data_IF_864898311955
#
_entry.id   IF_864898311955
#
_cell.length_a   1.000
_cell.length_b   1.000
_cell.length_c   1.000
_cell.angle_alpha   90.00
_cell.angle_beta   90.00
_cell.angle_gamma   90.00
#
_symmetry.space_group_name_H-M   'P 1'
#
loop_
_entity.id
_entity.type
_entity.pdbx_description
1 polymer ?
#
# COMPACT_ATOMS: atom_id res chain seq x y z
N UNK A 1 44.12 63.05 30.30
CA UNK A 1 43.12 61.79 30.64
C UNK A 1 42.12 61.18 29.88
N UNK A 2 42.40 60.25 28.70
CA UNK A 2 41.47 59.75 28.23
C UNK A 2 40.90 58.20 28.38
N UNK A 3 39.73 58.02 28.96
CA UNK A 3 39.43 57.20 29.23
C UNK A 3 38.81 56.25 28.16
N UNK A 4 39.12 55.15 28.00
CA UNK A 4 38.73 53.60 27.19
C UNK A 4 37.61 53.31 27.67
N UNK A 5 36.37 53.35 27.22
CA UNK A 5 35.42 52.21 27.93
C UNK A 5 35.42 50.87 26.71
N UNK A 6 36.04 50.07 27.07
CA UNK A 6 35.76 48.91 26.59
C UNK A 6 34.38 48.26 27.05
N UNK A 7 33.47 47.94 25.66
CA UNK A 7 32.28 47.24 25.58
C UNK A 7 32.59 45.60 25.92
N UNK A 8 32.31 44.77 26.32
CA UNK A 8 31.97 43.76 26.67
C UNK A 8 30.68 43.20 26.13
N UNK A 9 30.28 42.65 24.63
CA UNK A 9 29.38 42.43 24.00
C UNK A 9 28.81 40.69 24.32
N UNK A 10 28.25 40.80 25.24
CA UNK A 10 27.88 39.13 25.53
C UNK A 10 26.95 38.31 24.40
N UNK A 11 27.38 37.52 23.81
CA UNK A 11 27.08 37.11 23.02
C UNK A 11 26.12 35.67 23.55
N UNK A 12 24.70 36.23 23.38
CA UNK A 12 23.80 34.95 23.81
C UNK A 12 23.56 34.12 22.92
N UNK A 13 24.18 32.57 23.10
CA UNK A 13 23.27 31.53 22.07
C UNK A 13 22.46 30.88 22.53
N UNK A 14 21.58 31.34 21.78
CA UNK A 14 20.13 30.58 21.93
C UNK A 14 20.41 29.09 21.14
N UNK A 15 20.66 28.34 22.16
CA UNK A 15 20.58 27.00 21.61
C UNK A 15 18.90 26.50 20.86
N UNK A 16 18.70 26.72 19.59
CA UNK A 16 17.50 25.87 19.03
C UNK A 16 17.19 24.59 19.56
N UNK A 17 16.70 23.89 21.09
CA UNK A 17 16.24 22.49 20.72
C UNK A 17 14.94 22.65 19.87
N UNK A 18 15.63 21.52 18.70
CA UNK A 18 14.46 21.23 17.98
C UNK A 18 13.87 19.86 19.19
N UNK A 19 12.31 20.22 18.78
CA UNK A 19 11.66 18.61 18.99
C UNK A 19 11.99 17.15 18.64
N UNK A 20 12.53 16.81 18.99
CA UNK A 20 12.94 15.64 19.08
C UNK A 20 11.98 14.53 18.51
N UNK A 21 11.61 14.58 17.23
CA UNK A 21 10.36 13.65 16.32
C UNK A 21 9.86 12.41 16.70
N UNK A 22 9.11 12.48 17.63
CA UNK A 22 8.58 11.70 18.08
C UNK A 22 7.73 10.62 17.49
N UNK A 23 8.98 9.39 17.16
CA UNK A 23 8.52 8.06 16.87
C UNK A 23 7.20 8.04 16.68
N UNK A 24 5.78 7.59 15.80
CA UNK A 24 4.59 7.38 16.19
C UNK A 24 5.14 5.98 16.75
N UNK A 25 4.67 5.02 17.45
CA UNK A 25 4.50 3.56 17.77
C UNK A 25 3.79 2.84 16.84
N UNK A 26 4.57 2.25 15.73
CA UNK A 26 3.77 1.60 14.57
C UNK A 26 3.37 0.06 15.04
N UNK A 27 3.86 -0.25 15.93
CA UNK A 27 4.03 -1.78 16.35
C UNK A 27 4.74 -2.30 15.72
N UNK A 28 5.60 -1.93 14.42
CA UNK A 28 6.33 -3.05 14.07
C UNK A 28 7.45 -2.72 14.89
N UNK A 29 7.51 -4.79 14.75
CA UNK A 29 8.76 -5.34 15.63
C UNK A 29 10.10 -5.15 15.45
N UNK A 30 10.97 -5.18 16.02
CA UNK A 30 12.11 -5.02 15.74
C UNK A 30 12.77 -5.94 15.14
N UNK A 31 13.32 -5.80 14.45
CA UNK A 31 14.19 -7.46 13.58
C UNK A 31 14.43 -7.33 12.17
N UNK A 32 14.85 -8.43 12.07
CA UNK A 32 14.92 -8.48 10.28
C UNK A 32 13.60 -8.67 9.44
N UNK A 33 13.43 -7.96 8.38
CA UNK A 33 12.37 -7.45 7.60
C UNK A 33 12.01 -9.85 6.76
N UNK A 34 13.06 -10.17 7.18
CA UNK A 34 12.32 -12.00 6.75
C UNK A 34 12.69 -12.64 8.25
N UNK A 35 11.99 -12.03 8.94
CA UNK A 35 11.58 -12.96 10.16
C UNK A 35 9.75 -12.79 10.33
N UNK A 36 9.54 -13.96 10.77
CA UNK A 36 8.02 -14.95 10.50
C UNK A 36 6.89 -13.27 11.72
N UNK A 37 8.09 -13.14 12.36
CA UNK A 37 6.84 -12.12 13.40
C UNK A 37 6.85 -10.65 12.75
N UNK A 38 7.72 -10.19 12.09
CA UNK A 38 7.86 -8.77 10.57
C UNK A 38 6.72 -8.99 9.85
N UNK A 39 6.98 -10.13 9.19
CA UNK A 39 6.17 -10.42 7.90
C UNK A 39 4.40 -10.08 8.40
N UNK A 40 4.21 -10.89 9.49
CA UNK A 40 2.84 -11.11 9.81
C UNK A 40 2.19 -9.82 10.25
N UNK A 41 3.22 -9.11 11.19
CA UNK A 41 2.82 -7.62 11.21
C UNK A 41 2.67 -6.69 9.89
N UNK A 42 3.50 -6.98 8.91
CA UNK A 42 3.64 -5.86 7.44
C UNK A 42 2.63 -6.40 7.21
N UNK A 43 1.83 -7.57 6.71
CA UNK A 43 0.91 -8.44 5.90
C UNK A 43 -0.60 -8.30 6.60
N UNK A 44 -0.63 -8.50 7.95
CA UNK A 44 -2.12 -8.33 8.62
C UNK A 44 -2.37 -6.75 8.58
N UNK A 45 -1.51 -5.83 8.98
CA UNK A 45 -1.65 -4.43 9.13
C UNK A 45 -1.82 -3.66 7.52
N UNK A 46 -1.75 -4.41 6.51
CA UNK A 46 -2.57 -4.32 5.46
C UNK A 46 -4.11 -3.79 5.63
N UNK A 47 -4.64 -4.38 6.81
CA UNK A 47 -6.22 -4.23 6.62
C UNK A 47 -6.42 -3.29 7.81
N UNK A 48 -7.55 -3.15 8.65
CA UNK A 48 -7.76 -2.70 9.74
C UNK A 48 -7.52 -3.92 10.99
N UNK A 49 -7.68 -3.25 12.08
CA UNK A 49 -7.45 -4.13 13.25
C UNK A 49 -8.22 -4.89 13.78
N UNK A 50 -9.67 -4.92 13.29
CA UNK A 50 -10.49 -5.69 13.25
C UNK A 50 -10.68 -7.17 12.31
N UNK A 51 -9.77 -6.73 11.07
CA UNK A 51 -9.68 -7.33 10.38
C UNK A 51 -8.31 -8.36 10.88
N UNK A 52 -7.17 -7.60 11.05
CA UNK A 52 -5.90 -7.85 10.98
C UNK A 52 -6.10 -8.70 11.87
N UNK A 53 -6.63 -8.59 13.06
CA UNK A 53 -6.23 -9.55 14.13
C UNK A 53 -6.42 -11.20 14.40
N UNK A 54 -7.22 -11.42 12.93
CA UNK A 54 -7.93 -12.91 12.94
C UNK A 54 -7.46 -13.12 12.00
N UNK A 55 -7.00 -12.60 10.79
CA UNK A 55 -7.14 -12.89 9.11
C UNK A 55 -5.95 -14.00 9.87
N UNK A 56 -5.58 -14.84 8.01
CA UNK A 56 -4.87 -15.82 7.67
C UNK A 56 -3.66 -15.25 7.10
N UNK A 57 -2.32 -15.39 7.89
CA UNK A 57 -1.15 -14.82 6.67
C UNK A 57 -0.43 -15.68 6.30
N UNK A 58 0.49 -15.64 5.22
CA UNK A 58 1.35 -16.35 4.66
C UNK A 58 2.32 -14.84 3.95
N UNK A 59 3.72 -16.08 3.60
CA UNK A 59 4.89 -15.13 2.96
C UNK A 59 4.60 -15.03 1.15
N UNK A 60 3.50 -15.36 1.21
CA UNK A 60 3.68 -15.21 -0.79
C UNK A 60 1.74 -16.41 -0.50
N UNK A 61 1.98 -15.79 -2.23
CA UNK A 61 0.55 -16.72 -2.90
C UNK A 61 1.13 -18.62 -2.57
N UNK A 62 -0.15 -19.04 -1.94
CA UNK A 62 0.05 -20.27 -1.64
C UNK A 62 -0.23 -21.34 -2.66
N UNK A 63 -0.63 -20.81 -3.80
CA UNK A 63 -0.18 -21.89 -4.87
C UNK A 63 0.63 -21.80 -5.49
N UNK A 64 1.53 -20.52 -5.47
CA UNK A 64 2.89 -20.37 -5.97
C UNK A 64 3.88 -20.83 -4.89
N UNK A 65 3.98 -21.77 -3.75
CA UNK A 65 4.47 -22.11 -2.71
C UNK A 65 4.68 -21.26 -1.56
N UNK A 66 4.12 -20.14 -1.11
CA UNK A 66 3.95 -19.85 0.04
C UNK A 66 3.63 -19.86 1.21
N UNK A 67 4.27 -20.35 1.87
CA UNK A 67 3.72 -20.76 3.30
C UNK A 67 3.01 -20.29 4.42
N UNK A 68 2.40 -20.67 5.27
CA UNK A 68 1.32 -20.50 6.17
C UNK A 68 2.34 -20.08 7.42
N UNK A 69 2.15 -18.34 7.60
CA UNK A 69 2.54 -18.25 9.18
C UNK A 69 1.98 -17.77 9.88
N UNK A 70 0.36 -17.73 10.16
CA UNK A 70 -0.80 -17.14 10.95
C UNK A 70 -1.65 -18.00 10.64
N UNK A 71 -2.08 -19.20 10.95
CA UNK A 71 -3.95 -19.41 10.75
C UNK A 71 -4.59 -18.31 10.89
N UNK A 72 -6.10 -18.23 10.49
CA UNK A 72 -6.98 -17.28 10.77
C UNK A 72 -8.27 -17.82 11.06
N UNK A 73 -9.32 -17.23 11.54
CA UNK A 73 -10.60 -17.36 11.58
C UNK A 73 -11.90 -16.43 11.04
N UNK A 74 -11.48 -15.49 10.74
CA UNK A 74 -12.18 -14.83 9.57
C UNK A 74 -12.36 -14.63 8.40
N UNK A 75 -11.89 -15.45 7.49
CA UNK A 75 -11.87 -15.56 6.23
C UNK A 75 -11.19 -15.25 5.20
N UNK A 76 -10.55 -13.47 5.65
CA UNK A 76 -9.49 -12.89 5.52
C UNK A 76 -8.43 -13.84 5.75
N UNK A 77 -7.50 -13.29 4.32
CA UNK A 77 -6.00 -13.49 3.87
C UNK A 77 -5.24 -12.75 3.83
N UNK A 78 -4.38 -12.70 4.56
CA UNK A 78 -3.10 -11.58 4.12
C UNK A 78 -2.03 -11.91 3.85
N UNK A 79 -1.19 -11.42 2.40
CA UNK A 79 -0.09 -11.58 2.17
C UNK A 79 0.85 -10.73 1.08
N UNK A 80 2.16 -10.53 0.72
CA UNK A 80 2.77 -9.58 0.20
C UNK A 80 2.30 -9.75 -1.40
N UNK A 81 1.90 -8.20 -1.53
CA UNK A 81 1.28 -8.31 -3.28
C UNK A 81 2.16 -7.80 -4.29
N UNK A 82 3.69 -7.38 -3.87
CA UNK A 82 4.55 -7.08 -4.99
C UNK A 82 5.00 -8.04 -5.98
N UNK A 83 4.32 -7.31 -7.35
CA UNK A 83 5.09 -8.20 -8.14
C UNK A 83 6.33 -7.92 -8.96
N UNK A 84 6.95 -6.93 -8.29
CA UNK A 84 8.35 -6.74 -8.78
C UNK A 84 9.69 -7.91 -8.05
N UNK A 85 8.97 -8.27 -6.80
CA UNK A 85 9.68 -9.11 -5.35
C UNK A 85 10.45 -7.99 -4.85
N UNK A 86 11.57 -8.67 -3.77
CA UNK A 86 11.88 -7.69 -3.23
C UNK A 86 13.08 -6.78 -3.90
N UNK A 87 13.67 -6.02 -3.23
CA UNK A 87 14.59 -5.04 -3.87
C UNK A 87 15.54 -5.45 -3.12
N UNK A 88 16.10 -6.17 -1.82
CA UNK A 88 16.96 -7.05 -1.09
C UNK A 88 16.45 -8.12 -0.85
N UNK A 89 16.68 -9.48 -1.53
CA UNK A 89 16.65 -10.42 -1.17
C UNK A 89 17.12 -11.76 0.26
N UNK A 90 18.16 -10.64 0.61
CA UNK A 90 18.75 -11.32 1.47
C UNK A 90 18.58 -10.58 3.23
N UNK A 91 17.81 -9.48 2.67
CA UNK A 91 17.00 -8.62 4.02
C UNK A 91 15.87 -8.56 4.52
N UNK A 92 15.30 -8.80 3.10
CA UNK A 92 13.95 -8.50 2.94
C UNK A 92 13.37 -7.79 2.22
N UNK A 93 11.99 -7.20 2.60
CA UNK A 93 11.65 -5.87 2.06
C UNK A 93 11.86 -4.75 2.83
N UNK A 94 12.19 -3.66 2.18
CA UNK A 94 12.85 -2.47 2.99
C UNK A 94 11.97 -1.66 4.34
N UNK A 95 10.46 -1.71 3.37
CA UNK A 95 9.52 -1.57 4.70
C UNK A 95 8.50 -2.39 4.12
N UNK A 96 7.21 -2.17 4.91
CA UNK A 96 5.96 -2.48 4.72
C UNK A 96 5.19 -2.10 3.22
N UNK A 97 5.41 -0.98 3.08
CA UNK A 97 4.96 -0.20 1.81
C UNK A 97 5.74 -1.42 0.59
N UNK A 98 6.96 -1.21 0.68
CA UNK A 98 7.85 -2.05 -0.37
C UNK A 98 6.87 -3.55 -0.97
N UNK A 99 6.61 -4.17 0.13
CA UNK A 99 5.83 -5.28 0.47
C UNK A 99 4.23 -5.40 -0.45
N UNK A 100 3.83 -4.06 -0.45
CA UNK A 100 2.51 -4.06 -1.02
C UNK A 100 1.49 -5.10 -0.71
N UNK A 101 1.71 -5.50 1.08
CA UNK A 101 0.57 -6.28 1.06
C UNK A 101 -0.58 -5.86 0.96
N UNK A 102 -1.13 -7.35 0.74
CA UNK A 102 -2.59 -7.21 0.74
C UNK A 102 -3.79 -8.21 1.97
N UNK A 103 -4.33 -7.77 2.40
CA UNK A 103 -5.67 -8.84 2.94
C UNK A 103 -6.81 -8.88 1.94
N UNK A 104 -7.16 -10.03 1.74
CA UNK A 104 -8.84 -9.50 0.87
C UNK A 104 -9.59 -10.94 1.26
N UNK A 105 -10.84 -11.03 0.56
CA UNK A 105 -11.51 -12.13 0.79
C UNK A 105 -11.08 -13.32 -0.48
N UNK A 106 -11.82 -14.34 0.08
CA UNK A 106 -11.75 -15.30 -0.94
C UNK A 106 -12.22 -15.43 -2.59
N UNK A 107 -12.78 -14.18 -2.88
CA UNK A 107 -13.26 -13.78 -4.10
C UNK A 107 -12.40 -13.17 -4.67
N UNK A 108 -11.31 -12.29 -3.80
CA UNK A 108 -9.93 -11.16 -4.75
C UNK A 108 -9.43 -12.23 -4.97
N UNK A 109 -9.15 -13.32 -4.01
CA UNK A 109 -8.10 -14.16 -4.62
C UNK A 109 -8.23 -15.34 -5.67
N UNK A 110 -9.94 -15.38 -6.29
CA UNK A 110 -9.83 -15.87 -7.66
C UNK A 110 -9.55 -14.36 -9.09
N UNK A 111 -10.37 -13.03 -8.47
CA UNK A 111 -9.72 -12.06 -9.34
C UNK A 111 -8.24 -12.32 -9.26
N UNK A 112 -7.32 -12.36 -8.33
CA UNK A 112 -6.06 -12.36 -8.69
C UNK A 112 -5.11 -13.27 -9.51
N UNK A 113 -5.41 -14.25 -8.98
CA UNK A 113 -5.60 -15.73 -9.62
C UNK A 113 -6.01 -15.51 -11.20
N UNK A 114 -6.73 -15.07 -11.82
CA UNK A 114 -7.32 -14.98 -13.01
C UNK A 114 -6.11 -13.43 -13.67
N UNK A 115 -6.26 -12.54 -12.85
CA UNK A 115 -5.29 -11.26 -13.35
C UNK A 115 -3.61 -12.19 -13.83
N UNK A 116 -3.08 -12.56 -13.00
CA UNK A 116 -2.00 -13.33 -13.41
C UNK A 116 -1.54 -14.40 -14.49
N UNK A 117 -3.43 -15.26 -14.54
CA UNK A 117 -2.84 -16.33 -15.39
C UNK A 117 -3.52 -15.29 -16.86
N UNK A 118 -3.68 -14.19 -17.25
CA UNK A 118 -4.41 -13.35 -17.99
C UNK A 118 -5.95 -13.79 -18.60
N UNK A 119 -6.56 -14.39 -17.48
CA UNK A 119 -7.77 -14.46 -18.28
C UNK A 119 -9.15 -13.83 -17.09
N UNK A 120 -10.06 -14.12 -17.77
CA UNK A 120 -11.20 -13.44 -17.48
C UNK A 120 -11.61 -13.41 -15.92
N UNK A 121 -11.70 -12.93 -14.92
CA UNK A 121 -12.11 -13.61 -13.54
C UNK A 121 -13.46 -13.80 -13.62
N UNK A 122 -13.58 -14.89 -12.69
CA UNK A 122 -14.83 -15.65 -12.40
C UNK A 122 -15.15 -15.56 -10.68
N UNK A 123 -16.43 -14.50 -10.34
CA UNK A 123 -16.75 -14.95 -8.82
C UNK A 123 -17.94 -14.88 -9.17
N UNK A 124 -18.21 -15.35 -7.51
CA UNK A 124 -19.60 -15.57 -7.27
C UNK A 124 -20.29 -14.31 -6.98
N UNK A 125 -19.35 -13.61 -6.02
CA UNK A 125 -19.98 -12.28 -5.48
C UNK A 125 -18.37 -11.24 -5.75
N UNK A 126 -19.18 -9.68 -5.35
CA UNK A 126 -18.18 -8.80 -5.23
C UNK A 126 -17.04 -9.38 -4.30
N UNK A 127 -15.63 -9.38 -4.53
CA UNK A 127 -14.66 -9.30 -3.69
C UNK A 127 -13.77 -7.90 -3.09
N UNK A 128 -13.52 -8.31 -1.90
CA UNK A 128 -12.89 -6.83 -0.96
C UNK A 128 -11.93 -7.08 -0.81
N UNK A 129 -10.67 -6.07 -1.15
CA UNK A 129 -8.97 -6.33 -0.47
C UNK A 129 -8.88 -4.82 0.22
N UNK A 130 -7.80 -4.97 1.31
CA UNK A 130 -7.57 -4.20 2.35
C UNK A 130 -6.10 -3.73 1.88
N UNK A 131 -5.56 -2.32 1.48
CA UNK A 131 -3.69 -2.32 0.92
C UNK A 131 -3.73 -0.91 2.04
N UNK A 132 -3.54 -0.90 3.43
CA UNK A 132 -3.30 0.23 4.33
C UNK A 132 -2.05 0.44 3.97
N UNK A 133 -0.98 -0.78 3.65
CA UNK A 133 0.43 0.41 3.59
C UNK A 133 0.97 0.72 1.55
N UNK A 134 -0.54 0.84 1.15
CA UNK A 134 -0.26 1.48 -0.28
C UNK A 134 0.45 0.42 -1.14
N UNK A 135 0.88 1.05 -2.64
CA UNK A 135 1.39 -0.24 -3.46
C UNK A 135 2.25 0.76 -4.00
N UNK A 136 3.43 0.32 -4.81
CA UNK A 136 4.58 0.87 -5.27
C UNK A 136 4.38 1.51 -7.05
N UNK A 137 3.08 1.70 -7.38
CA UNK A 137 2.93 1.98 -8.59
C UNK A 137 2.40 1.30 -9.54
N UNK A 138 1.27 1.74 -10.06
CA UNK A 138 1.20 1.00 -11.44
C UNK A 138 -0.09 1.85 -12.46
N UNK A 139 -0.09 1.40 -13.98
CA UNK A 139 -0.56 2.48 -14.60
C UNK A 139 -2.44 2.16 -14.07
N UNK A 140 -3.01 3.05 -14.30
CA UNK A 140 -4.36 3.40 -13.87
C UNK A 140 -5.48 2.58 -15.10
N UNK A 141 -4.67 2.71 -16.70
CA UNK A 141 -5.69 1.99 -17.45
C UNK A 141 -5.14 1.17 -17.96
N UNK A 142 -3.52 0.66 -17.88
CA UNK A 142 -3.43 -0.97 -18.10
C UNK A 142 -2.84 -1.66 -17.23
N UNK A 143 -3.34 -2.62 -17.25
CA UNK A 143 -2.71 -3.81 -16.42
C UNK A 143 -1.54 -4.29 -16.21
N UNK A 144 -0.86 -4.60 -15.32
CA UNK A 144 0.75 -5.00 -15.81
C UNK A 144 1.51 -4.44 -15.77
N UNK A 145 1.53 -3.26 -16.15
CA UNK A 145 2.14 -2.16 -16.39
C UNK A 145 3.07 -1.46 -14.99
N UNK A 146 4.12 -1.95 -14.75
CA UNK A 146 4.35 -1.55 -13.17
C UNK A 146 5.60 -0.69 -13.13
N UNK A 147 6.42 -0.14 -14.38
CA UNK A 147 7.21 1.10 -14.34
C UNK A 147 6.90 2.30 -15.08
N UNK A 148 6.86 3.43 -14.58
CA UNK A 148 6.63 4.70 -14.59
C UNK A 148 6.87 5.54 -15.94
N UNK A 149 8.12 4.93 -16.48
CA UNK A 149 8.76 4.74 -18.01
C UNK A 149 7.49 4.53 -18.91
N UNK A 150 7.22 3.39 -18.55
CA UNK A 150 6.43 2.39 -19.32
C UNK A 150 4.90 2.94 -19.32
N UNK A 151 4.43 3.54 -18.16
CA UNK A 151 3.17 3.52 -18.08
C UNK A 151 2.25 5.35 -19.29
N UNK A 152 1.13 5.17 -19.65
CA UNK A 152 0.45 6.41 -20.10
C UNK A 152 0.77 7.32 -19.29
N UNK A 153 0.51 8.11 -20.35
CA UNK A 153 1.19 10.10 -20.25
C UNK A 153 -0.51 10.32 -18.59
N UNK A 154 0.20 10.99 -17.58
CA UNK A 154 -0.77 11.15 -16.72
C UNK A 154 -1.17 9.84 -15.95
N UNK A 155 -1.03 8.37 -16.22
CA UNK A 155 -2.01 7.66 -15.65
C UNK A 155 -1.26 6.74 -14.55
N UNK A 156 -0.07 7.17 -14.39
CA UNK A 156 0.62 6.26 -13.04
C UNK A 156 0.54 6.89 -12.26
N UNK A 157 0.32 5.92 -10.74
CA UNK A 157 -0.29 6.35 -9.94
C UNK A 157 0.15 4.97 -8.49
N UNK A 158 1.12 5.78 -7.82
CA UNK A 158 1.31 4.88 -6.54
C UNK A 158 0.16 5.61 -5.80
N UNK A 159 -0.32 4.06 -5.08
CA UNK A 159 -1.36 4.57 -4.04
C UNK A 159 -0.95 3.90 -2.67
N UNK A 160 -1.09 4.95 -2.10
CA UNK A 160 -1.42 5.34 -0.52
C UNK A 160 -2.46 4.32 0.02
N UNK A 161 -2.70 4.44 1.78
CA UNK A 161 -3.74 3.64 2.00
C UNK A 161 -5.06 3.26 1.21
N UNK A 162 -5.58 2.65 0.86
CA UNK A 162 -6.94 2.61 0.39
C UNK A 162 -7.69 1.05 0.44
N UNK A 163 -8.89 0.94 0.10
CA UNK A 163 -9.52 -0.40 0.03
C UNK A 163 -10.05 -0.25 -1.08
N UNK A 164 -10.49 -1.52 -1.87
CA UNK A 164 -10.76 -2.36 -3.46
C UNK A 164 -11.97 -2.99 -3.24
N UNK A 165 -12.58 -2.72 -4.01
CA UNK A 165 -13.85 -3.78 -4.57
C UNK A 165 -13.27 -4.23 -5.88
N UNK A 166 -13.99 -5.49 -5.83
CA UNK A 166 -13.82 -6.12 -7.71
C UNK A 166 -14.96 -6.71 -7.63
N UNK A 167 -15.84 -6.01 -8.61
CA UNK A 167 -16.61 -6.49 -8.78
C UNK A 167 -16.96 -7.73 -9.28
N UNK A 168 -17.95 -8.27 -9.57
CA UNK A 168 -18.28 -9.65 -9.88
C UNK A 168 -18.99 -9.87 -11.63
N UNK A 169 -19.63 -8.62 -11.81
CA UNK A 169 -19.51 -8.15 -13.05
C UNK A 169 -19.17 -6.81 -12.92
N UNK A 170 -18.05 -6.80 -13.98
CA UNK A 170 -17.33 -5.28 -14.30
C UNK A 170 -18.16 -4.47 -15.01
N UNK A 171 -19.21 -4.32 -15.50
CA UNK A 171 -20.15 -3.50 -16.45
C UNK A 171 -20.81 -2.40 -14.85
N UNK A 172 -20.84 -2.95 -14.22
CA UNK A 172 -21.74 -2.46 -13.04
C UNK A 172 -21.19 -1.35 -12.70
N UNK A 173 -19.70 -1.07 -13.23
CA UNK A 173 -18.50 0.15 -12.56
C UNK A 173 -18.86 1.45 -14.12
N UNK A 174 -19.65 0.55 -14.63
CA UNK A 174 -20.03 2.09 -16.29
C UNK A 174 -20.36 3.10 -15.65
N UNK A 175 -19.80 4.21 -16.24
CA UNK A 175 -20.20 5.68 -15.75
C UNK A 175 -19.34 6.54 -14.76
N UNK A 176 -18.72 5.16 -13.81
CA UNK A 176 -17.65 5.65 -12.77
C UNK A 176 -16.54 6.60 -13.42
N UNK A 177 -16.55 7.49 -12.12
CA UNK A 177 -15.00 8.39 -12.59
C UNK A 177 -13.84 7.43 -12.59
N UNK A 178 -13.05 7.97 -13.31
CA UNK A 178 -11.27 6.61 -13.99
C UNK A 178 -10.44 8.25 -13.38
N UNK A 179 -10.97 9.00 -12.61
CA UNK A 179 -10.22 11.00 -12.63
C UNK A 179 -9.66 10.08 -10.97
N UNK A 180 -8.55 9.86 -10.45
CA UNK A 180 -7.72 9.47 -9.36
C UNK A 180 -7.26 10.74 -8.74
N UNK A 181 -7.28 11.82 -8.89
CA UNK A 181 -6.91 13.01 -8.70
C UNK A 181 -7.87 13.55 -7.54
N UNK A 182 -8.96 13.44 -7.54
CA UNK A 182 -10.32 13.80 -6.77
C UNK A 182 -10.34 13.44 -5.47
N UNK A 183 -9.72 12.41 -4.74
CA UNK A 183 -10.15 12.15 -3.59
C UNK A 183 -11.56 10.72 -3.76
N UNK A 184 -12.30 11.35 -4.43
CA UNK A 184 -13.61 10.41 -5.01
C UNK A 184 -13.41 9.06 -4.98
N UNK A 185 -13.88 7.94 -4.83
CA UNK A 185 -13.70 6.30 -5.36
C UNK A 185 -13.61 6.50 -6.68
N UNK A 186 -12.68 5.64 -7.42
CA UNK A 186 -12.46 5.75 -8.79
C UNK A 186 -12.55 4.17 -9.47
N UNK A 187 -12.24 3.64 -10.35
CA UNK A 187 -12.03 2.98 -11.44
C UNK A 187 -10.63 2.87 -11.77
N UNK A 188 -9.93 2.01 -11.97
CA UNK A 188 -8.67 1.34 -11.82
C UNK A 188 -9.09 0.42 -13.70
N UNK A 189 -8.31 0.05 -13.96
CA UNK A 189 -8.28 -0.54 -15.22
C UNK A 189 -9.82 -0.88 -16.23
N UNK A 190 -10.54 0.66 -16.18
CA UNK A 190 -12.14 0.76 -17.01
C UNK A 190 -12.01 -0.08 -18.07
N UNK A 191 -12.91 -0.23 -18.64
CA UNK A 191 -13.30 -1.36 -20.02
C UNK A 191 -12.50 -2.45 -19.82
N UNK A 192 -11.65 -3.12 -19.17
CA UNK A 192 -11.35 -4.46 -19.09
C UNK A 192 -12.34 -5.49 -18.01
N UNK A 193 -11.29 -6.78 -18.07
CA UNK A 193 -11.79 -7.83 -17.68
C UNK A 193 -11.57 -7.68 -16.12
N UNK A 194 -10.76 -6.63 -15.48
CA UNK A 194 -9.92 -6.74 -14.30
C UNK A 194 -10.31 -5.06 -13.35
N UNK A 195 -11.22 -4.71 -14.66
CA UNK A 195 -12.14 -3.22 -13.14
C UNK A 195 -12.48 -3.26 -12.18
N UNK A 196 -11.72 -2.21 -11.29
CA UNK A 196 -12.14 -2.53 -10.14
C UNK A 196 -12.64 -1.23 -9.45
N UNK A 197 -13.06 -0.95 -8.04
CA UNK A 197 -13.25 0.19 -7.71
C UNK A 197 -12.01 0.56 -6.45
N UNK A 198 -11.15 1.75 -6.71
CA UNK A 198 -9.95 2.08 -5.50
C UNK A 198 -11.13 2.86 -4.43
N UNK A 199 -10.98 2.87 -3.39
CA UNK A 199 -11.71 3.68 -2.15
C UNK A 199 -10.18 4.27 -1.70
N UNK A 200 -9.67 5.69 -1.74
CA UNK A 200 -9.13 6.54 -1.56
C UNK A 200 -9.13 6.33 0.41
N UNK A 201 -7.95 5.84 1.24
CA UNK A 201 -8.17 6.57 2.68
C UNK A 201 -6.97 7.59 3.17
N UNK A 202 -7.43 8.24 4.27
CA UNK A 202 -6.61 8.87 4.63
C UNK A 202 -5.00 8.65 4.69
N UNK A 203 -4.09 9.31 4.21
CA UNK A 203 -3.21 9.15 3.19
C UNK A 203 -3.12 8.71 2.15
N UNK A 204 -3.73 8.57 1.26
CA UNK A 204 -3.97 8.05 -0.02
C UNK A 204 -2.59 8.69 -0.71
N UNK A 205 -2.25 10.21 -0.77
CA UNK A 205 -1.62 10.91 -1.32
C UNK A 205 -0.26 11.26 -1.43
N UNK A 206 0.32 10.69 -0.12
CA UNK A 206 0.96 10.49 0.87
C UNK A 206 2.55 10.31 -0.32
N UNK A 207 2.01 9.01 -1.61
CA UNK A 207 3.26 8.35 -1.92
C UNK A 207 3.19 9.40 -3.71
N UNK A 208 1.95 9.96 -4.01
CA UNK A 208 1.56 10.70 -5.24
C UNK A 208 2.28 12.42 -4.67
N UNK A 209 3.26 13.08 -5.05
CA UNK A 209 3.16 14.12 -4.51
C UNK A 209 2.48 15.13 -5.89
N UNK A 210 2.65 14.34 -7.27
CA UNK A 210 2.37 14.98 -8.44
C UNK A 210 0.70 15.11 -8.58
N UNK A 211 0.05 13.73 -7.78
CA UNK A 211 -1.46 13.54 -7.79
C UNK A 211 -2.20 14.72 -6.54
N UNK A 212 -1.53 15.08 -5.50
CA UNK A 212 -2.02 15.85 -4.23
C UNK A 212 -2.31 17.34 -4.73
N UNK A 213 -3.58 17.35 -5.07
CA UNK A 213 -4.36 18.79 -5.34
C UNK A 213 -3.84 19.32 -4.11
N UNK A 214 -3.28 20.82 -4.56
CA UNK A 214 -2.94 21.77 -4.02
C UNK A 214 -4.12 22.37 -3.37
#
# INVERSE_FOLDING_TARGET
MKYIYTILSLALFTSCNMPAETKTDTGEPEGPHTSSEWQIWAYSTAAPDYIAADATVFDGPPDMGGNLLREGTNGWTCLPANPRGQSDPENGWVDAHEAMPLCGDAEVFKWIGAYFAGETPVMDKDGYAWMLHGDMGEDNTMAGVLMKEDASPGQWIESGPHLMRMPADPSTLDGMTTDFTTGAPYVMFAGTAYAHVIYPMAGYYDYQPESATE
#
